data_IF_125362250784
#
_entry.id   IF_125362250784
#
_cell.length_a   1.000
_cell.length_b   1.000
_cell.length_c   1.000
_cell.angle_alpha   90.00
_cell.angle_beta   90.00
_cell.angle_gamma   90.00
#
_symmetry.space_group_name_H-M   'P 1'
#
loop_
_entity.id
_entity.type
_entity.pdbx_description
1 polymer ?
#
# COMPACT_ATOMS: atom_id res chain seq x y z
N UNK A 1 9.19 27.69 -44.06
CA UNK A 1 8.07 26.66 -44.07
C UNK A 1 8.28 25.07 -44.35
N UNK A 2 9.16 24.67 -44.83
CA UNK A 2 9.84 23.04 -45.07
C UNK A 2 10.38 22.74 -43.69
N UNK A 3 11.50 23.20 -43.10
CA UNK A 3 11.92 23.22 -41.95
C UNK A 3 10.96 23.07 -40.74
N UNK A 4 9.98 23.89 -40.40
CA UNK A 4 9.04 23.95 -39.49
C UNK A 4 8.20 22.66 -39.65
N UNK A 5 7.77 22.14 -40.83
CA UNK A 5 7.43 20.71 -40.58
C UNK A 5 8.29 19.82 -40.20
N UNK A 6 9.14 20.07 -40.63
CA UNK A 6 10.12 18.91 -39.69
C UNK A 6 10.22 19.23 -38.29
N UNK A 7 10.38 20.02 -37.90
CA UNK A 7 10.38 20.09 -36.76
C UNK A 7 9.45 19.62 -35.81
N UNK A 8 7.94 19.71 -36.41
CA UNK A 8 6.77 19.58 -36.07
C UNK A 8 7.04 17.80 -36.23
N UNK A 9 7.29 17.21 -37.32
CA UNK A 9 7.17 15.72 -37.37
C UNK A 9 7.98 15.24 -35.73
N UNK A 10 8.86 15.89 -35.58
CA UNK A 10 10.32 15.59 -34.97
C UNK A 10 9.61 15.45 -33.31
N UNK A 11 9.18 16.85 -33.17
CA UNK A 11 8.15 17.04 -32.10
C UNK A 11 7.10 15.96 -31.98
N UNK A 12 6.20 15.40 -32.59
CA UNK A 12 5.02 14.40 -32.45
C UNK A 12 5.69 13.23 -31.72
N UNK A 13 6.83 12.60 -32.81
CA UNK A 13 7.38 11.49 -32.80
C UNK A 13 8.21 11.14 -31.39
N UNK A 14 8.85 12.44 -30.94
CA UNK A 14 9.24 12.48 -29.80
C UNK A 14 8.53 12.17 -28.25
N UNK A 15 7.33 12.30 -28.52
CA UNK A 15 6.28 12.27 -27.36
C UNK A 15 5.99 10.65 -27.09
N UNK A 16 6.22 9.90 -28.04
CA UNK A 16 5.95 8.53 -28.13
C UNK A 16 6.66 7.91 -27.07
N UNK A 17 8.26 7.98 -26.87
CA UNK A 17 9.05 7.30 -25.77
C UNK A 17 8.84 8.31 -24.55
N UNK A 18 7.94 9.32 -24.63
CA UNK A 18 7.74 9.97 -22.96
C UNK A 18 6.67 9.59 -22.05
N UNK A 19 5.95 7.89 -21.97
CA UNK A 19 5.23 7.52 -21.45
C UNK A 19 5.69 6.12 -20.67
N UNK A 20 6.81 6.56 -19.39
CA UNK A 20 8.05 5.63 -19.06
C UNK A 20 7.32 4.75 -18.86
N UNK A 21 8.11 3.54 -18.31
CA UNK A 21 8.50 2.23 -18.20
C UNK A 21 7.14 1.21 -17.59
N UNK A 22 6.00 2.33 -17.34
CA UNK A 22 5.08 2.27 -16.09
C UNK A 22 3.63 1.75 -17.08
N UNK A 23 3.23 0.66 -17.36
CA UNK A 23 1.68 0.70 -17.86
C UNK A 23 1.20 -0.04 -16.93
N UNK A 24 -0.61 1.35 -16.87
CA UNK A 24 -1.20 0.67 -15.89
C UNK A 24 -1.82 -0.67 -15.95
N UNK A 25 -1.96 -1.81 -15.16
CA UNK A 25 -2.78 -2.40 -15.17
C UNK A 25 -4.33 -2.81 -14.36
N UNK A 26 -4.25 -2.37 -13.31
CA UNK A 26 -5.45 -1.95 -12.65
C UNK A 26 -5.34 -1.69 -11.34
N UNK A 27 -6.46 -1.52 -10.70
CA UNK A 27 -6.69 -1.23 -8.94
C UNK A 27 -6.97 -2.41 -7.94
N UNK A 28 -6.06 -2.34 -7.39
CA UNK A 28 -6.05 -3.56 -5.95
C UNK A 28 -6.73 -3.30 -4.60
N UNK A 29 -7.64 -3.57 -3.91
CA UNK A 29 -8.29 -3.25 -2.79
C UNK A 29 -8.01 -4.23 -2.19
N UNK A 30 -7.44 -3.84 -0.92
CA UNK A 30 -7.34 -4.72 0.14
C UNK A 30 -8.22 -4.56 1.11
N UNK A 31 -9.04 -5.37 2.17
CA UNK A 31 -10.01 -4.87 3.07
C UNK A 31 -9.23 -5.90 4.37
N UNK A 32 -8.78 -5.14 5.50
CA UNK A 32 -8.52 -5.65 6.88
C UNK A 32 -9.98 -5.75 7.74
N UNK A 33 -10.00 -6.92 8.29
CA UNK A 33 -10.71 -6.56 9.09
C UNK A 33 -10.78 -6.94 10.76
N UNK A 34 -10.84 -6.70 12.12
CA UNK A 34 -10.16 -6.74 13.14
C UNK A 34 -11.84 -7.31 14.39
N UNK A 35 -11.65 -8.48 14.75
CA UNK A 35 -12.41 -9.04 16.04
C UNK A 35 -11.36 -9.10 17.70
N UNK A 36 -12.17 -8.23 18.52
CA UNK A 36 -11.86 -8.23 19.51
C UNK A 36 -12.24 -8.68 20.47
N UNK A 37 -13.09 -10.13 20.59
CA UNK A 37 -14.08 -10.57 21.58
C UNK A 37 -13.39 -10.67 23.11
N UNK A 38 -13.54 -9.36 23.61
CA UNK A 38 -12.72 -9.57 25.09
C UNK A 38 -11.50 -10.20 25.88
N UNK A 39 -11.19 -10.82 24.92
CA UNK A 39 -9.27 -11.69 25.77
C UNK A 39 -8.60 -12.26 24.77
N UNK A 40 -8.80 -12.56 23.53
CA UNK A 40 -8.25 -13.20 22.43
C UNK A 40 -8.45 -12.09 21.13
N UNK A 41 -7.79 -11.01 20.72
CA UNK A 41 -8.02 -10.06 20.02
C UNK A 41 -7.69 -10.97 18.88
N UNK A 42 -8.62 -11.39 17.35
CA UNK A 42 -7.84 -11.75 16.57
C UNK A 42 -8.37 -10.61 15.24
N UNK A 43 -7.00 -10.84 14.68
CA UNK A 43 -6.49 -9.52 13.38
C UNK A 43 -6.58 -10.28 12.17
N UNK A 44 -6.57 -9.61 10.72
CA UNK A 44 -6.41 -9.81 9.78
C UNK A 44 -5.14 -9.57 9.56
N UNK A 45 -4.55 -10.54 8.51
CA UNK A 45 -3.25 -10.50 8.71
C UNK A 45 -2.91 -10.74 6.75
N UNK A 46 -3.11 -9.59 6.02
CA UNK A 46 -2.60 -10.11 4.36
C UNK A 46 -1.16 -9.62 4.12
N UNK A 47 -1.05 -11.39 3.56
CA UNK A 47 0.49 -11.60 3.18
C UNK A 47 0.32 -11.32 1.57
N UNK A 48 1.61 -10.40 1.16
CA UNK A 48 1.20 -10.32 -0.49
C UNK A 48 2.72 -10.66 -0.54
N UNK A 49 2.94 -10.52 -2.24
CA UNK A 49 3.64 -10.57 -2.98
C UNK A 49 3.65 -9.49 -4.43
N UNK A 50 4.15 -8.32 -4.32
CA UNK A 50 4.56 -7.55 -5.92
C UNK A 50 4.79 -8.62 -7.08
N UNK A 51 3.89 -9.10 -8.14
CA UNK A 51 4.18 -10.08 -8.87
C UNK A 51 5.35 -9.79 -10.25
N UNK A 52 6.05 -10.69 -10.17
CA UNK A 52 7.07 -10.19 -10.97
C UNK A 52 6.87 -9.33 -12.76
N UNK A 53 7.55 -8.24 -12.91
CA UNK A 53 7.52 -7.25 -14.03
C UNK A 53 6.20 -6.56 -13.62
N UNK A 54 5.74 -6.30 -12.45
CA UNK A 54 4.80 -5.51 -12.17
C UNK A 54 5.36 -4.34 -10.64
N UNK A 55 4.70 -3.46 -10.46
CA UNK A 55 4.92 -2.45 -9.37
C UNK A 55 3.97 -1.83 -8.92
N UNK A 56 3.23 -1.99 -7.57
CA UNK A 56 2.61 -1.28 -6.93
C UNK A 56 2.77 0.15 -6.09
N UNK A 57 1.72 0.91 -6.25
CA UNK A 57 1.45 2.10 -6.08
C UNK A 57 0.73 2.05 -4.54
N UNK A 58 0.83 2.25 -3.89
CA UNK A 58 -0.28 2.41 -2.50
C UNK A 58 -0.80 3.70 -2.49
N UNK A 59 -2.13 4.05 -2.68
CA UNK A 59 -2.40 5.56 -2.87
C UNK A 59 -2.73 6.22 -1.83
N UNK A 60 -3.21 5.08 -0.86
CA UNK A 60 -4.03 5.41 0.57
C UNK A 60 -4.43 3.80 0.77
N UNK A 61 -4.26 4.50 2.43
CA UNK A 61 -5.01 3.68 3.28
C UNK A 61 -5.92 4.14 4.25
N UNK A 62 -7.10 3.74 4.77
CA UNK A 62 -7.75 3.92 5.51
C UNK A 62 -8.31 3.11 7.00
N UNK A 63 -7.98 3.30 7.81
CA UNK A 63 -8.73 2.63 9.34
C UNK A 63 -9.74 3.47 10.26
N UNK A 64 -10.93 2.50 10.57
CA UNK A 64 -11.69 3.03 11.35
C UNK A 64 -11.18 3.56 12.99
N UNK A 65 -10.60 2.35 13.50
CA UNK A 65 -9.73 2.71 14.44
C UNK A 65 -8.43 1.71 14.85
N UNK A 66 -7.62 1.79 15.85
CA UNK A 66 -6.32 1.56 15.88
C UNK A 66 -5.67 1.94 14.34
N UNK A 67 -4.32 1.04 14.14
CA UNK A 67 -3.20 1.48 12.70
C UNK A 67 -3.35 -0.01 11.89
N UNK A 68 -3.11 0.83 10.76
CA UNK A 68 -2.81 -0.79 10.20
C UNK A 68 -1.18 -0.32 9.15
N UNK A 69 -0.29 -1.03 9.14
CA UNK A 69 1.04 -1.58 9.36
C UNK A 69 1.29 -2.50 7.82
N UNK A 70 2.67 -1.51 7.26
CA UNK A 70 3.02 -2.58 6.16
C UNK A 70 4.42 -3.19 6.47
N UNK A 71 4.56 -4.07 6.83
CA UNK A 71 5.56 -4.70 7.34
C UNK A 71 6.41 -5.84 6.32
N UNK A 72 7.69 -6.19 6.39
CA UNK A 72 8.63 -7.22 5.46
C UNK A 72 7.69 -8.39 6.06
N UNK A 73 8.22 -9.61 4.74
CA UNK A 73 7.85 -10.98 5.14
C UNK A 73 8.09 -11.25 6.61
N UNK A 74 9.51 -10.97 6.57
CA UNK A 74 10.56 -11.29 7.90
C UNK A 74 9.81 -11.14 8.81
N UNK A 75 9.40 -9.93 9.42
CA UNK A 75 9.25 -8.94 10.66
C UNK A 75 7.88 -10.28 11.53
N UNK A 76 8.64 -10.82 12.66
CA UNK A 76 7.91 -11.21 13.53
C UNK A 76 6.54 -10.39 14.15
N UNK A 77 5.66 -10.38 14.09
CA UNK A 77 5.07 -9.91 15.04
C UNK A 77 5.14 -8.48 15.90
N UNK A 78 5.37 -7.27 15.39
CA UNK A 78 5.49 -6.03 16.42
C UNK A 78 3.60 -6.36 17.23
N UNK A 79 3.87 -6.83 18.58
CA UNK A 79 2.89 -6.36 19.22
C UNK A 79 2.98 -5.34 19.76
N UNK A 80 2.21 -4.33 19.77
CA UNK A 80 1.89 -2.84 20.05
C UNK A 80 2.95 -1.85 19.52
N UNK A 81 2.53 -0.86 18.74
CA UNK A 81 3.01 0.22 19.08
C UNK A 81 1.80 1.22 19.68
N UNK A 82 2.69 1.56 20.92
CA UNK A 82 1.36 2.58 21.92
C UNK A 82 0.91 4.03 21.22
N UNK A 83 0.35 4.16 20.94
CA UNK A 83 -0.17 5.49 20.67
C UNK A 83 -1.70 5.61 19.93
N UNK A 84 -2.71 6.26 20.67
CA UNK A 84 -4.18 6.37 20.86
C UNK A 84 -4.59 6.76 20.13
N UNK A 85 -4.42 7.30 18.64
CA UNK A 85 -4.87 7.85 17.78
C UNK A 85 -5.43 7.11 16.69
N UNK A 86 -5.79 7.57 15.39
CA UNK A 86 -6.43 7.18 14.22
C UNK A 86 -5.56 7.39 12.91
N UNK A 87 -4.09 6.66 13.20
CA UNK A 87 -3.14 6.90 12.10
C UNK A 87 -3.07 5.38 11.56
N UNK A 88 -2.03 5.37 9.97
CA UNK A 88 -1.99 4.38 9.19
C UNK A 88 -0.13 4.57 8.81
N UNK A 89 -0.05 3.47 8.88
CA UNK A 89 1.92 3.78 9.27
C UNK A 89 2.38 2.67 8.60
N UNK A 90 2.91 3.06 7.55
CA UNK A 90 3.70 1.91 6.66
C UNK A 90 5.24 2.24 6.44
N UNK A 91 5.83 2.17 7.85
CA UNK A 91 7.10 2.19 7.43
C UNK A 91 8.07 1.09 8.17
N UNK A 92 9.38 0.26 7.86
CA UNK A 92 10.35 -0.46 8.40
C UNK A 92 10.81 0.27 9.49
N UNK A 93 10.22 0.73 10.90
CA UNK A 93 10.59 0.91 11.85
C UNK A 93 12.32 1.82 11.68
N UNK A 94 11.94 3.16 12.28
CA UNK A 94 12.36 3.98 13.48
C UNK A 94 11.60 5.33 13.95
N UNK A 95 11.00 5.94 12.60
CA UNK A 95 11.28 7.53 12.62
C UNK A 95 9.74 8.22 12.43
N UNK A 96 8.71 7.45 12.30
CA UNK A 96 7.90 8.06 11.70
C UNK A 96 7.06 8.37 10.82
N UNK A 97 5.77 7.74 10.33
CA UNK A 97 4.84 7.85 9.36
C UNK A 97 5.41 7.84 7.84
N UNK A 98 5.42 6.83 7.06
CA UNK A 98 5.43 7.01 5.65
C UNK A 98 4.05 7.36 5.05
N UNK A 99 4.02 8.81 3.92
CA UNK A 99 3.27 9.48 3.83
C UNK A 99 3.18 9.05 2.09
N UNK A 100 1.69 8.67 1.83
CA UNK A 100 1.32 8.17 0.39
C UNK A 100 2.23 9.25 -0.50
N UNK A 101 2.08 8.73 -2.01
CA UNK A 101 1.67 7.47 -2.47
C UNK A 101 3.42 7.03 -1.77
N UNK A 102 2.86 5.49 -1.65
CA UNK A 102 4.23 4.42 -1.46
C UNK A 102 4.29 3.44 -2.85
N UNK A 103 5.28 3.44 -2.97
CA UNK A 103 5.95 2.40 -4.37
C UNK A 103 6.56 1.28 -3.94
N UNK A 104 6.35 0.12 -4.35
CA UNK A 104 6.61 -1.03 -3.81
C UNK A 104 7.21 -1.74 -5.52
N UNK A 105 8.43 -2.08 -5.26
CA UNK A 105 8.85 -2.85 -6.25
C UNK A 105 8.65 -4.19 -6.60
N UNK A 106 9.10 -4.48 -7.82
CA UNK A 106 8.76 -5.51 -8.32
C UNK A 106 9.61 -6.99 -7.31
N UNK A 107 8.86 -7.99 -7.00
CA UNK A 107 8.63 -9.25 -6.25
C UNK A 107 9.12 -8.62 -4.79
N UNK A 108 8.91 -7.46 -4.41
CA UNK A 108 8.60 -6.83 -2.73
C UNK A 108 7.36 -8.14 -2.61
N UNK A 109 7.77 -8.23 -1.14
CA UNK A 109 6.85 -9.29 -0.61
C UNK A 109 6.84 -8.77 1.12
N UNK A 110 5.41 -8.89 1.22
CA UNK A 110 4.91 -7.79 2.34
C UNK A 110 3.93 -8.33 2.96
N UNK A 111 3.66 -7.98 4.09
CA UNK A 111 2.29 -8.16 4.93
C UNK A 111 1.70 -7.00 5.12
N UNK A 112 0.55 -6.95 5.01
CA UNK A 112 -0.49 -6.13 5.79
C UNK A 112 -1.06 -6.39 7.01
N UNK A 113 -0.98 -5.69 8.07
CA UNK A 113 -1.25 -6.04 9.51
C UNK A 113 -1.67 -4.97 10.20
N UNK A 114 -3.13 -5.15 10.81
CA UNK A 114 -3.85 -4.43 12.10
C UNK A 114 -3.07 -4.61 13.32
N UNK A 115 -2.59 -3.23 13.61
CA UNK A 115 -1.80 -3.27 15.04
C UNK A 115 -2.92 -2.27 16.00
N UNK A 116 -3.46 -3.29 17.09
CA UNK A 116 -4.23 -2.31 18.33
C UNK A 116 -3.13 -2.68 19.09
N UNK A 117 -2.84 -1.55 19.81
CA UNK A 117 -1.97 -0.77 21.50
C UNK A 117 -2.69 -1.85 22.46
N UNK A 118 -2.56 -1.87 23.59
CA UNK A 118 -3.30 -2.00 24.67
C UNK A 118 -4.29 -1.53 25.52
N UNK A 119 -5.17 -1.16 23.76
CA UNK A 119 -6.30 -0.95 24.44
C UNK A 119 -7.44 -1.97 24.93
N UNK A 120 -8.32 -1.90 25.96
CA UNK A 120 -9.24 -2.82 26.40
C UNK A 120 -11.09 -2.02 25.48
N UNK A 121 -10.99 -2.42 24.12
CA UNK A 121 -12.06 -2.30 23.70
C UNK A 121 -12.04 -3.83 23.70
N UNK A 122 -14.01 -4.01 23.22
CA UNK A 122 -14.32 -4.92 22.77
C UNK A 122 -15.25 -4.77 21.40
N UNK A 123 -15.04 -5.85 20.55
CA UNK A 123 -15.18 -5.66 19.26
C UNK A 123 -16.20 -6.89 19.03
N UNK A 124 -17.26 -7.45 18.28
CA UNK A 124 -17.24 -8.47 17.71
C UNK A 124 -17.65 -8.61 16.19
N UNK A 125 -17.77 -8.97 15.50
CA UNK A 125 -18.01 -9.39 13.61
C UNK A 125 -17.41 -8.23 12.94
N UNK A 126 -16.38 -8.21 13.29
CA UNK A 126 -15.31 -7.58 12.35
C UNK A 126 -15.69 -6.16 12.27
N UNK A 127 -16.60 -5.36 13.28
CA UNK A 127 -16.58 -3.74 12.99
C UNK A 127 -15.61 -2.64 13.07
N UNK A 128 -14.19 -3.26 13.11
CA UNK A 128 -13.38 -2.08 12.79
C UNK A 128 -13.24 -2.58 11.04
N UNK A 129 -12.81 -1.62 10.24
CA UNK A 129 -12.28 -2.24 9.00
C UNK A 129 -11.49 -1.38 8.40
N UNK A 130 -10.81 -1.43 7.97
CA UNK A 130 -9.47 -0.93 7.05
C UNK A 130 -9.66 -1.13 5.27
N UNK A 131 -9.04 -0.45 5.18
CA UNK A 131 -9.06 -0.42 3.50
C UNK A 131 -7.42 0.15 2.72
N UNK A 132 -7.31 -0.64 1.87
CA UNK A 132 -5.75 -0.07 1.31
C UNK A 132 -6.02 -0.38 0.04
N UNK A 133 -6.13 0.86 -0.67
CA UNK A 133 -6.23 1.22 -2.23
C UNK A 133 -4.63 1.25 -2.88
N UNK A 134 -4.85 0.45 -4.15
CA UNK A 134 -3.24 0.12 -4.64
C UNK A 134 -3.89 0.06 -6.27
N UNK A 135 -2.91 0.87 -6.56
CA UNK A 135 -2.70 0.90 -8.26
C UNK A 135 -1.57 -0.05 -8.48
N UNK A 136 -1.83 -1.24 -9.60
CA UNK A 136 -0.66 -1.95 -10.13
C UNK A 136 -0.03 -1.62 -11.78
N UNK A 137 1.05 -1.39 -12.11
CA UNK A 137 1.59 -1.11 -13.22
C UNK A 137 2.23 -2.51 -13.86
N UNK A 138 2.65 -2.66 -15.32
CA UNK A 138 3.46 -3.57 -15.91
C UNK A 138 4.52 -2.73 -15.76
N UNK A 139 5.95 -3.07 -15.65
CA UNK A 139 6.89 -2.88 -16.44
C UNK A 139 7.13 -3.17 -17.52
N UNK A 140 7.06 -2.47 -18.49
CA UNK A 140 7.22 -2.25 -20.20
C UNK A 140 8.86 -2.12 -20.23
N UNK A 141 9.78 -2.56 -20.64
CA UNK A 141 10.76 -2.03 -21.49
C UNK A 141 10.83 -1.33 -22.62
#
# INVERSE_FOLDING_TARGET
MKALFFLLVIACCGMVYGQGNLQFNRVINYTLTADIPTQTNTYDTVVFCVPNNKVWKIESAFVGWGEVMLLSQATKNYSSVASAQRTVTLCPVNTGYDVFPLWLESNYCGRFQWNFGTANQTCNNGCYTGLISILEFNIVP
#
